data_IF_008973045731
#
_entry.id   IF_008973045731
#
_cell.length_a   1.000
_cell.length_b   1.000
_cell.length_c   1.000
_cell.angle_alpha   90.00
_cell.angle_beta   90.00
_cell.angle_gamma   90.00
#
_symmetry.space_group_name_H-M   'P 1'
#
loop_
_entity.id
_entity.type
_entity.pdbx_description
1 polymer ?
#
# COMPACT_ATOMS: atom_id res chain seq x y z
N UNK A 1 13.42 2.44 3.63
CA UNK A 1 13.07 0.84 3.91
C UNK A 1 12.21 0.46 3.09
N UNK A 2 12.08 -0.85 2.62
CA UNK A 2 11.26 -1.37 1.79
C UNK A 2 10.53 -2.62 2.30
N UNK A 3 9.32 -2.87 2.52
CA UNK A 3 8.63 -3.91 2.91
C UNK A 3 7.91 -4.63 2.73
N UNK A 4 7.98 -5.97 1.57
CA UNK A 4 6.58 -6.17 1.08
C UNK A 4 5.86 -7.15 1.95
N UNK A 5 4.37 -7.06 1.42
CA UNK A 5 2.83 -7.30 2.15
C UNK A 5 3.69 -9.18 2.39
N UNK A 6 4.15 -9.92 1.61
CA UNK A 6 4.02 -11.22 1.90
C UNK A 6 6.17 -11.64 1.81
N UNK A 7 6.51 -12.70 1.97
CA UNK A 7 7.84 -12.53 1.47
C UNK A 7 7.79 -13.35 0.58
N UNK A 8 9.21 -12.36 -0.19
CA UNK A 8 9.89 -12.61 -1.60
C UNK A 8 11.32 -12.33 -1.80
N UNK A 9 11.85 -13.03 -2.07
CA UNK A 9 13.23 -13.02 -2.45
C UNK A 9 13.92 -11.25 -2.70
N UNK A 10 14.72 -10.92 -1.91
CA UNK A 10 14.80 -9.34 -1.57
C UNK A 10 15.23 -8.82 -3.28
N UNK A 11 15.77 -9.63 -3.83
CA UNK A 11 16.40 -9.25 -5.62
C UNK A 11 15.20 -8.71 -6.16
N UNK A 12 13.54 -10.20 -5.89
CA UNK A 12 12.93 -9.36 -6.56
C UNK A 12 11.85 -7.88 -6.22
N UNK A 13 12.26 -7.73 -4.13
CA UNK A 13 11.80 -6.77 -3.82
C UNK A 13 12.60 -5.24 -4.14
N UNK A 14 13.74 -5.61 -4.83
CA UNK A 14 14.60 -4.40 -5.03
C UNK A 14 14.23 -4.33 -6.67
N UNK A 15 13.96 -5.22 -7.05
CA UNK A 15 13.80 -5.12 -8.95
C UNK A 15 12.80 -4.11 -9.03
N UNK A 16 11.57 -4.53 -8.31
CA UNK A 16 10.08 -3.43 -8.49
C UNK A 16 10.75 -2.27 -7.62
N UNK A 17 11.28 -2.26 -6.88
CA UNK A 17 11.57 -0.84 -6.55
C UNK A 17 12.15 0.10 -7.34
N UNK A 18 13.73 -0.35 -7.78
CA UNK A 18 13.96 0.22 -8.57
C UNK A 18 13.38 0.60 -10.13
N UNK A 19 12.38 -0.55 -10.24
CA UNK A 19 11.53 -0.40 -11.29
C UNK A 19 10.25 0.94 -11.59
N UNK A 20 10.01 1.26 -10.15
CA UNK A 20 9.38 2.31 -9.84
C UNK A 20 10.02 3.84 -9.97
N UNK A 21 11.44 3.65 -9.21
CA UNK A 21 11.92 4.81 -9.57
C UNK A 21 12.89 4.80 -10.41
N UNK A 22 13.09 4.33 -11.41
CA UNK A 22 13.49 4.46 -13.16
C UNK A 22 12.67 5.46 -13.43
N UNK A 23 11.56 5.34 -13.29
CA UNK A 23 10.70 6.03 -13.81
C UNK A 23 10.58 7.56 -13.59
N UNK A 24 10.22 8.21 -14.75
CA UNK A 24 10.30 9.52 -14.72
C UNK A 24 9.40 10.45 -13.85
N UNK A 25 8.05 9.65 -14.50
CA UNK A 25 6.81 10.22 -13.22
C UNK A 25 6.92 10.42 -11.87
N UNK A 26 7.69 9.01 -11.27
CA UNK A 26 7.93 8.83 -10.13
C UNK A 26 9.13 10.05 -9.46
N UNK A 27 10.22 10.07 -10.42
CA UNK A 27 10.99 10.66 -9.88
C UNK A 27 10.45 12.36 -9.83
N UNK A 28 9.56 12.39 -10.00
CA UNK A 28 9.09 13.48 -10.01
C UNK A 28 8.26 14.01 -9.17
N UNK A 29 7.25 13.19 -8.91
CA UNK A 29 6.54 13.07 -7.46
C UNK A 29 7.51 12.65 -6.36
N UNK A 30 8.52 11.77 -6.64
CA UNK A 30 9.68 11.53 -4.89
C UNK A 30 10.21 12.67 -4.48
N UNK A 31 9.88 12.24 -3.07
CA UNK A 31 10.00 13.51 -1.84
C UNK A 31 11.38 13.22 -1.00
N UNK A 32 12.44 13.77 -0.25
CA UNK A 32 13.67 13.42 0.13
C UNK A 32 12.75 12.34 1.63
N UNK A 33 11.87 12.77 2.28
CA UNK A 33 10.57 12.93 3.11
C UNK A 33 10.31 11.11 3.31
N UNK A 34 10.41 10.50 1.69
CA UNK A 34 10.02 9.36 1.94
C UNK A 34 10.63 8.72 2.21
N UNK A 35 10.96 8.00 3.34
CA UNK A 35 12.06 6.62 3.90
C UNK A 35 11.52 5.31 4.49
N UNK A 36 10.11 5.26 4.20
CA UNK A 36 9.77 4.14 3.82
C UNK A 36 8.24 3.61 2.51
N UNK A 37 9.16 2.21 2.12
CA UNK A 37 7.92 1.78 1.39
C UNK A 37 7.44 0.82 1.58
N UNK A 38 5.59 0.70 1.30
CA UNK A 38 5.12 -0.81 1.38
C UNK A 38 4.96 -1.26 0.22
N UNK A 39 5.25 -2.32 -0.41
CA UNK A 39 4.67 -3.21 -1.18
C UNK A 39 3.76 -4.50 -1.77
N UNK A 40 2.45 -4.08 -1.81
CA UNK A 40 1.02 -4.78 -1.39
C UNK A 40 1.05 -5.50 -2.65
N UNK A 41 -0.02 -6.14 -2.94
CA UNK A 41 -0.99 -6.43 -4.39
C UNK A 41 -1.92 -5.39 -4.02
N UNK A 42 -2.24 -5.20 -5.34
CA UNK A 42 -3.27 -3.82 -5.64
C UNK A 42 -4.88 -4.10 -4.80
N UNK A 43 -4.66 -5.57 -4.80
CA UNK A 43 -6.54 -5.65 -4.26
C UNK A 43 -6.17 -6.10 -2.86
N UNK A 44 -4.94 -6.17 -2.31
CA UNK A 44 -4.76 -6.23 -0.76
C UNK A 44 -5.61 -5.17 -0.24
N UNK A 45 -6.37 -6.04 0.81
CA UNK A 45 -7.78 -5.46 2.11
C UNK A 45 -6.95 -4.34 2.75
N UNK A 46 -5.56 -4.29 3.30
CA UNK A 46 -5.51 -3.00 4.18
C UNK A 46 -4.83 -2.28 3.40
N UNK A 47 -5.07 -1.75 2.46
CA UNK A 47 -4.87 -0.69 1.58
C UNK A 47 -5.57 0.03 1.85
N UNK A 48 -6.49 0.43 2.86
CA UNK A 48 -7.59 0.87 3.11
C UNK A 48 -7.40 1.51 4.30
N UNK A 49 -6.30 1.26 5.40
CA UNK A 49 -5.35 1.46 6.56
C UNK A 49 -4.57 2.35 6.01
N UNK A 50 -3.65 1.99 4.74
CA UNK A 50 -2.71 3.49 4.02
C UNK A 50 -3.32 4.20 3.21
N UNK A 51 -4.19 4.55 2.78
CA UNK A 51 -4.66 5.02 2.03
C UNK A 51 -6.09 5.33 1.76
N UNK A 52 -6.58 6.06 0.65
CA UNK A 52 -8.12 6.40 1.14
C UNK A 52 -7.97 5.64 -0.36
N UNK A 53 -7.38 5.40 -1.14
CA UNK A 53 -6.74 4.74 -2.91
C UNK A 53 -7.87 3.51 -3.03
N UNK A 54 -8.62 3.42 -3.96
CA UNK A 54 -9.30 2.04 -3.76
C UNK A 54 -8.54 1.26 -4.63
N UNK A 55 -8.82 -0.22 -4.34
CA UNK A 55 -8.13 -1.40 -5.18
C UNK A 55 -8.10 -1.82 -6.30
N UNK A 56 -6.71 -2.26 -6.91
CA UNK A 56 -7.07 -2.54 -8.18
C UNK A 56 -7.08 -4.18 -8.33
N UNK A 57 -8.16 -4.77 -8.50
CA UNK A 57 -8.09 -6.02 -9.16
C UNK A 57 -8.11 -6.08 -10.72
N UNK A 58 -7.41 -7.22 -10.61
CA UNK A 58 -7.51 -8.42 -12.21
C UNK A 58 -8.57 -7.91 -12.71
N UNK A 59 -8.35 -8.70 -14.19
CA UNK A 59 -9.42 -8.44 -15.05
C UNK A 59 -10.20 -9.86 -14.33
N UNK A 60 -9.71 -11.20 -14.14
CA UNK A 60 -10.22 -12.04 -13.93
C UNK A 60 -11.27 -12.09 -12.61
N UNK A 61 -10.69 -11.16 -11.79
CA UNK A 61 -11.70 -11.11 -10.28
C UNK A 61 -12.78 -10.32 -10.40
N UNK A 62 -12.48 -9.41 -11.92
CA UNK A 62 -13.65 -8.16 -11.78
C UNK A 62 -14.77 -9.11 -12.33
N UNK A 63 -14.57 -10.02 -13.68
CA UNK A 63 -15.34 -11.12 -14.50
C UNK A 63 -15.90 -11.56 -13.16
N UNK A 64 -15.51 -12.53 -12.93
CA UNK A 64 -15.92 -13.61 -11.92
C UNK A 64 -16.50 -12.69 -10.75
N UNK A 65 -16.38 -11.29 -10.26
CA UNK A 65 -17.15 -10.71 -9.08
C UNK A 65 -17.36 -9.38 -9.01
N UNK A 66 -18.30 -8.92 -10.49
CA UNK A 66 -18.30 -7.73 -10.70
C UNK A 66 -18.64 -6.41 -9.47
N UNK A 67 -19.54 -7.33 -8.50
CA UNK A 67 -19.70 -6.52 -7.63
C UNK A 67 -18.18 -5.38 -6.50
N UNK A 68 -16.96 -6.15 -6.58
CA UNK A 68 -15.79 -5.41 -6.41
C UNK A 68 -15.44 -4.05 -6.73
N UNK A 69 -16.03 -3.83 -8.00
CA UNK A 69 -16.04 -2.30 -8.45
C UNK A 69 -16.99 -1.80 -7.78
N UNK A 70 -18.11 -2.31 -6.88
CA UNK A 70 -19.04 -1.39 -6.12
C UNK A 70 -18.51 -1.07 -4.47
N UNK A 71 -17.33 -2.06 -4.18
CA UNK A 71 -16.84 -2.04 -2.41
C UNK A 71 -16.03 -0.46 -2.44
N UNK A 72 -16.11 0.52 -3.26
CA UNK A 72 -14.96 1.65 -3.04
C UNK A 72 -16.32 3.04 -2.72
N UNK A 73 -17.33 2.58 -3.20
CA UNK A 73 -19.04 3.31 -2.51
C UNK A 73 -19.49 2.97 -1.24
N UNK A 74 -19.11 1.99 -0.50
CA UNK A 74 -19.35 1.92 0.84
C UNK A 74 -18.03 2.71 2.11
N UNK A 75 -17.96 3.68 1.80
CA UNK A 75 -16.76 4.05 2.71
C UNK A 75 -16.67 3.46 3.85
N UNK A 76 -15.72 2.48 4.64
CA UNK A 76 -16.05 1.74 5.76
C UNK A 76 -16.56 2.61 6.75
N UNK A 77 -17.62 2.67 6.93
CA UNK A 77 -18.05 3.39 8.78
C UNK A 77 -18.01 1.89 9.53
N UNK A 78 -17.48 1.49 9.71
CA UNK A 78 -17.42 0.54 10.96
C UNK A 78 -16.75 0.94 12.18
N UNK A 79 -16.75 0.25 13.31
CA UNK A 79 -16.19 0.62 14.24
C UNK A 79 -15.11 -0.41 14.38
N UNK A 80 -13.64 -0.17 15.33
CA UNK A 80 -12.56 -1.22 15.34
C UNK A 80 -13.19 -2.62 15.31
N UNK A 81 -14.54 -2.82 16.24
CA UNK A 81 -14.96 -4.45 16.19
C UNK A 81 -14.89 -5.01 14.36
N UNK A 82 -15.56 -4.03 14.16
CA UNK A 82 -15.79 -4.51 11.83
C UNK A 82 -14.35 -4.61 11.45
N UNK A 83 -13.38 -4.03 12.14
CA UNK A 83 -12.02 -4.15 11.54
C UNK A 83 -11.34 -5.39 11.70
N UNK A 84 -11.64 -5.83 12.98
CA UNK A 84 -11.10 -6.91 13.72
C UNK A 84 -11.81 -7.91 13.16
N UNK A 85 -13.34 -8.43 12.80
CA UNK A 85 -14.36 -9.16 11.66
C UNK A 85 -13.67 -9.51 10.42
N UNK A 86 -13.47 -7.98 9.99
CA UNK A 86 -12.64 -8.19 8.29
C UNK A 86 -11.63 -8.65 8.71
N UNK A 87 -10.50 -8.55 9.86
CA UNK A 87 -9.63 -9.23 9.91
C UNK A 87 -9.31 -10.48 9.89
N UNK A 88 -10.31 -10.90 11.35
CA UNK A 88 -10.28 -12.36 11.09
C UNK A 88 -11.15 -13.32 10.54
N UNK A 89 -12.07 -12.79 9.38
CA UNK A 89 -12.67 -13.64 7.79
C UNK A 89 -10.93 -13.06 6.61
N UNK A 90 -10.32 -12.43 6.76
CA UNK A 90 -9.11 -12.42 5.99
C UNK A 90 -8.60 -13.44 5.98
N UNK A 91 -7.76 -14.05 7.44
CA UNK A 91 -7.21 -14.95 7.55
C UNK A 91 -7.64 -16.80 7.00
N UNK A 92 -8.98 -16.43 6.41
CA UNK A 92 -10.01 -17.65 5.71
C UNK A 92 -10.18 -17.14 4.23
N UNK A 93 -10.30 -15.67 3.53
CA UNK A 93 -10.22 -15.33 2.20
C UNK A 93 -8.86 -15.38 1.66
N UNK A 94 -9.48 -15.94 0.40
CA UNK A 94 -8.33 -15.87 -1.30
C UNK A 94 -7.41 -15.01 -1.20
N UNK A 95 -7.71 -13.33 -0.64
CA UNK A 95 -6.89 -12.50 -0.54
C UNK A 95 -5.61 -13.18 0.71
N UNK A 96 -4.88 -14.08 1.16
CA UNK A 96 -3.91 -14.02 2.01
C UNK A 96 -3.48 -15.63 1.14
N UNK A 97 -3.58 -15.89 0.14
CA UNK A 97 -2.78 -17.11 -0.83
C UNK A 97 -2.10 -16.00 -1.74
N UNK A 98 -0.97 -16.57 -1.61
CA UNK A 98 0.72 -15.78 -2.85
C UNK A 98 -0.48 -16.26 -4.64
N UNK A 99 -1.23 -15.60 -4.68
CA UNK A 99 -1.95 -15.69 -6.19
C UNK A 99 -1.27 -14.64 -7.28
N UNK A 100 -0.89 -15.09 -8.39
CA UNK A 100 -0.29 -14.46 -9.11
C UNK A 100 -1.29 -12.56 -9.46
N UNK A 101 -0.86 -12.08 -8.80
CA UNK A 101 -1.25 -10.45 -8.69
C UNK A 101 -0.95 -9.73 -10.00
N UNK A 102 -2.00 -9.06 -10.68
CA UNK A 102 -1.58 -8.23 -11.84
C UNK A 102 -1.34 -6.98 -11.60
N UNK A 103 -1.03 -6.74 -10.76
CA UNK A 103 -0.57 -5.29 -10.19
C UNK A 103 0.05 -5.16 -8.88
N UNK A 104 0.89 -4.86 -8.71
CA UNK A 104 1.90 -4.72 -7.58
C UNK A 104 1.84 -3.01 -7.07
N UNK A 105 1.46 -2.98 -6.33
CA UNK A 105 1.14 -1.55 -5.28
C UNK A 105 2.38 -1.19 -4.36
N UNK A 106 3.20 -0.13 -4.56
CA UNK A 106 4.02 0.27 -4.30
C UNK A 106 3.42 1.86 -2.68
N UNK A 107 3.08 1.60 -1.74
CA UNK A 107 2.94 3.27 -1.41
C UNK A 107 4.46 3.82 -0.19
N UNK A 108 4.83 4.15 -0.85
CA UNK A 108 5.89 5.79 -0.16
C UNK A 108 5.56 6.48 0.86
N UNK A 109 6.01 6.21 2.26
CA UNK A 109 5.53 6.95 3.40
C UNK A 109 6.66 7.33 3.56
N UNK A 110 5.96 8.89 4.24
CA UNK A 110 6.63 9.41 4.97
C UNK A 110 6.74 9.17 7.14
N UNK A 111 7.99 8.70 7.53
CA UNK A 111 8.07 8.55 9.07
C UNK A 111 8.74 9.39 9.14
N UNK A 112 7.80 10.08 10.30
CA UNK A 112 8.60 11.64 10.91
C UNK A 112 8.14 11.13 12.65
N UNK A 113 8.98 11.76 13.66
CA UNK A 113 8.97 12.14 14.77
C UNK A 113 7.37 13.03 15.03
N UNK A 114 6.87 13.01 16.29
CA UNK A 114 5.68 13.46 16.58
C UNK A 114 5.88 15.36 16.11
N UNK A 115 7.21 15.34 16.83
CA UNK A 115 7.69 16.94 16.24
C UNK A 115 7.96 17.28 14.50
N UNK A 116 7.77 16.51 13.70
CA UNK A 116 7.82 16.73 12.22
C UNK A 116 9.23 16.12 12.16
N UNK A 117 9.91 15.87 12.61
CA UNK A 117 11.57 15.39 12.19
C UNK A 117 11.40 14.23 11.50
N UNK A 118 11.45 14.28 10.16
CA UNK A 118 11.94 12.78 9.33
C UNK A 118 13.08 12.13 10.38
N UNK A 119 12.41 10.46 10.30
CA UNK A 119 13.62 9.79 10.84
C UNK A 119 14.41 8.57 9.86
N UNK A 120 15.66 8.24 10.34
CA UNK A 120 16.73 7.49 9.47
C UNK A 120 16.04 6.13 9.08
N UNK A 121 16.68 5.65 8.09
CA UNK A 121 16.17 4.26 7.38
C UNK A 121 16.05 3.63 8.53
N UNK A 122 16.64 3.24 9.89
CA UNK A 122 17.01 2.50 10.77
C UNK A 122 15.91 2.42 11.67
N UNK A 123 15.55 3.74 12.06
CA UNK A 123 14.50 3.82 13.10
C UNK A 123 13.23 3.89 12.57
N UNK A 124 12.96 4.07 11.02
CA UNK A 124 11.24 3.94 10.68
C UNK A 124 10.54 3.09 11.14
N UNK A 125 10.38 1.91 11.91
CA UNK A 125 9.96 1.07 11.96
C UNK A 125 9.86 1.10 13.98
N UNK A 126 10.17 2.29 14.36
CA UNK A 126 10.03 2.94 16.21
C UNK A 126 8.49 2.98 16.25
N UNK A 127 8.51 2.76 17.18
CA UNK A 127 7.18 2.73 18.15
C UNK A 127 6.83 4.33 18.06
N UNK A 128 5.58 5.37 18.38
CA UNK A 128 5.14 6.47 18.22
C UNK A 128 5.83 7.27 16.97
N UNK A 129 6.27 6.93 16.24
CA UNK A 129 6.45 7.52 14.78
C UNK A 129 4.98 7.44 14.11
N UNK A 130 4.59 9.52 13.48
CA UNK A 130 3.81 9.77 12.64
C UNK A 130 3.90 9.21 11.18
N UNK A 131 3.32 8.16 10.56
CA UNK A 131 3.76 7.74 9.26
C UNK A 131 2.34 8.10 8.49
N UNK A 132 2.74 8.69 7.43
CA UNK A 132 1.71 9.47 6.27
C UNK A 132 1.77 8.74 4.65
N UNK A 133 1.02 8.02 4.37
CA UNK A 133 1.27 7.84 3.09
C UNK A 133 1.37 9.19 1.78
N UNK A 134 2.38 9.32 0.77
CA UNK A 134 2.62 10.35 0.11
C UNK A 134 2.80 10.47 -1.28
N UNK A 135 2.95 8.79 -1.59
CA UNK A 135 3.10 8.85 -3.42
C UNK A 135 2.65 6.89 -3.41
N UNK A 136 1.74 6.82 -3.94
CA UNK A 136 1.69 5.44 -4.53
C UNK A 136 2.07 5.89 -6.03
N UNK A 137 2.46 4.14 -6.68
CA UNK A 137 2.38 3.56 -7.40
C UNK A 137 2.47 2.59 -8.28
N UNK A 138 1.52 2.11 -8.95
CA UNK A 138 0.55 0.92 -9.70
C UNK A 138 1.89 0.20 -10.34
N UNK A 139 2.20 -0.88 -10.46
CA UNK A 139 2.73 -1.58 -11.71
C UNK A 139 2.55 -2.91 -11.65
N UNK A 140 2.49 -2.54 -13.04
CA UNK A 140 2.12 -4.07 -13.87
C UNK A 140 2.83 -5.61 -13.41
N UNK A 141 2.48 -6.58 -12.86
CA UNK A 141 3.01 -7.52 -12.15
C UNK A 141 4.21 -8.35 -13.53
N UNK A 142 3.44 -8.00 -14.87
CA UNK A 142 4.57 -9.29 -15.69
C UNK A 142 5.36 -8.46 -16.57
N UNK A 143 4.50 -7.13 -17.19
CA UNK A 143 5.50 -5.92 -17.85
C UNK A 143 6.16 -5.11 -17.32
N UNK A 144 6.01 -5.01 -15.67
CA UNK A 144 7.01 -4.26 -15.31
C UNK A 144 6.42 -2.62 -15.59
N UNK A 145 5.74 -2.51 -16.10
CA UNK A 145 5.08 -1.36 -16.35
C UNK A 145 4.57 -0.48 -15.09
N UNK A 146 5.24 1.03 -15.44
CA UNK A 146 4.35 1.62 -14.21
C UNK A 146 2.84 2.33 -14.92
N UNK A 147 1.97 1.88 -14.22
CA UNK A 147 0.39 1.93 -14.56
C UNK A 147 -0.19 3.49 -13.99
N UNK A 148 0.22 3.63 -12.87
CA UNK A 148 -0.06 4.79 -12.05
C UNK A 148 0.82 5.23 -11.09
N UNK A 149 1.02 7.24 -10.92
CA UNK A 149 1.46 7.28 -9.96
C UNK A 149 0.50 8.66 -9.79
N UNK A 150 0.37 8.40 -8.47
CA UNK A 150 -0.32 9.40 -7.58
C UNK A 150 0.31 10.00 -6.37
N UNK A 151 0.57 11.45 -6.04
CA UNK A 151 0.54 11.77 -4.60
C UNK A 151 -0.64 11.75 -3.93
N UNK A 152 -0.10 11.72 -2.54
CA UNK A 152 -1.22 11.18 -1.56
C UNK A 152 -1.64 12.44 -0.83
N UNK A 153 -2.26 12.46 -0.06
CA UNK A 153 -2.86 13.68 0.51
C UNK A 153 -2.39 13.45 2.18
N UNK A 154 -1.50 12.30 2.51
CA UNK A 154 -1.54 11.39 3.77
C UNK A 154 -2.54 11.14 4.59
N UNK A 155 -3.88 11.25 4.20
CA UNK A 155 -5.28 10.65 4.90
C UNK A 155 -5.44 9.25 4.69
N UNK A 156 -5.95 8.56 5.14
CA UNK A 156 -6.02 6.89 5.04
C UNK A 156 -7.65 7.05 5.49
N UNK A 157 -8.09 6.38 4.81
CA UNK A 157 -10.20 5.87 5.03
C UNK A 157 -10.03 5.98 6.87
N UNK A 158 -9.12 5.98 7.41
CA UNK A 158 -9.78 5.81 9.34
C UNK A 158 -8.92 6.81 9.61
N UNK A 159 -8.62 7.85 9.37
CA UNK A 159 -8.74 9.76 9.31
C UNK A 159 -7.07 9.64 10.08
N UNK A 160 -6.47 9.79 11.08
CA UNK A 160 -5.45 10.26 11.61
C UNK A 160 -4.58 8.75 12.22
N UNK A 161 -5.72 7.82 12.50
CA UNK A 161 -4.94 6.68 13.10
C UNK A 161 -3.40 6.32 13.09
N UNK A 162 -2.54 5.59 13.78
CA UNK A 162 -1.18 5.19 13.29
C UNK A 162 -1.67 4.22 12.29
N UNK A 163 -0.49 4.43 11.19
CA UNK A 163 -0.54 3.00 10.71
C UNK A 163 0.03 1.89 11.53
N UNK A 164 -0.52 0.75 11.27
CA UNK A 164 -0.01 -0.68 11.83
C UNK A 164 1.66 -0.68 11.54
N UNK A 165 2.63 -1.45 12.48
CA UNK A 165 3.59 -1.94 11.43
C UNK A 165 3.82 -3.44 11.38
N UNK A 166 3.37 -3.75 10.41
CA UNK A 166 3.33 -5.03 9.49
C UNK A 166 5.10 -5.35 9.89
#
# INVERSE_FOLDING_TARGET
>A
TVIPAFERPEAEVLQVYRTALSNRRVQRAFDSDMNLVYILPGDFFLTAILTEEPRKFSKDIIELFPEVLEWHQHKFGGTIGDFFKIFYNFVDTHGARETDYDVERLIFVSAKTRKGKTVGQKDVLDIGLVRSAALLVDIDADTRKVLAVKKLTGLHKWGTIPMPVF
#
